data_IF_313669705470
#
_entry.id   IF_313669705470
#
_cell.length_a   1.000
_cell.length_b   1.000
_cell.length_c   1.000
_cell.angle_alpha   90.00
_cell.angle_beta   90.00
_cell.angle_gamma   90.00
#
_symmetry.space_group_name_H-M   'P 1'
#
loop_
_entity.id
_entity.type
_entity.pdbx_description
1 polymer ?
#
# COMPACT_ATOMS: atom_id res chain seq x y z
N UNK A 1 -1.55 -26.92 35.69
CA UNK A 1 -1.30 -25.30 34.87
C UNK A 1 -0.91 -24.95 33.58
N UNK A 2 -0.64 -26.37 33.15
CA UNK A 2 -0.03 -26.59 32.00
C UNK A 2 -0.37 -26.41 30.77
N UNK A 3 -1.56 -26.98 30.68
CA UNK A 3 -2.04 -27.00 29.48
C UNK A 3 -2.87 -25.50 28.66
N UNK A 4 -3.22 -24.99 29.27
CA UNK A 4 -3.40 -22.87 28.54
C UNK A 4 -1.67 -22.62 28.19
N UNK A 5 -0.73 -22.88 28.15
CA UNK A 5 0.79 -22.90 28.13
C UNK A 5 1.04 -23.40 26.44
N UNK A 6 0.54 -24.72 26.29
CA UNK A 6 0.56 -25.52 25.07
C UNK A 6 -0.04 -24.73 23.98
N UNK A 7 -1.42 -24.96 24.27
CA UNK A 7 -2.54 -24.24 23.38
C UNK A 7 -1.85 -22.44 22.58
N UNK A 8 -1.29 -21.64 23.42
CA UNK A 8 -1.08 -20.89 23.22
C UNK A 8 0.20 -20.64 22.16
N UNK A 9 0.81 -21.68 22.44
CA UNK A 9 2.16 -21.97 21.88
C UNK A 9 2.34 -23.02 20.28
N UNK A 10 1.44 -23.60 20.13
CA UNK A 10 0.32 -24.28 18.99
C UNK A 10 -0.19 -22.49 18.18
N UNK A 11 -0.72 -22.24 18.81
CA UNK A 11 -1.46 -20.78 18.11
C UNK A 11 -0.68 -20.14 17.27
N UNK A 12 0.40 -19.69 18.61
CA UNK A 12 1.41 -18.93 17.77
C UNK A 12 2.09 -19.30 16.93
N UNK A 13 2.46 -21.03 16.78
CA UNK A 13 2.84 -21.26 15.39
C UNK A 13 2.84 -21.31 14.27
N UNK A 14 1.02 -21.66 14.69
CA UNK A 14 0.56 -21.43 13.26
C UNK A 14 0.44 -19.99 12.35
N UNK A 15 0.24 -19.06 13.54
CA UNK A 15 -0.16 -17.53 12.89
C UNK A 15 1.22 -17.44 12.17
N UNK A 16 2.87 -17.58 12.68
CA UNK A 16 4.03 -17.68 11.94
C UNK A 16 3.82 -18.17 10.89
N UNK A 17 3.33 -19.37 10.36
CA UNK A 17 3.31 -20.32 9.65
C UNK A 17 2.50 -19.59 8.44
N UNK A 18 1.58 -19.20 8.88
CA UNK A 18 0.43 -18.42 8.05
C UNK A 18 0.99 -17.28 7.32
N UNK A 19 1.51 -16.12 8.13
CA UNK A 19 2.41 -14.67 7.51
C UNK A 19 4.05 -15.42 6.96
N UNK A 20 4.28 -16.43 7.07
CA UNK A 20 5.58 -16.85 6.40
C UNK A 20 4.55 -17.47 4.66
N UNK A 21 3.94 -18.37 4.76
CA UNK A 21 3.14 -18.82 3.60
C UNK A 21 2.43 -17.58 2.97
N UNK A 22 2.02 -16.26 3.39
CA UNK A 22 1.36 -15.47 2.82
C UNK A 22 2.23 -14.75 2.57
N UNK A 23 4.03 -13.87 3.39
CA UNK A 23 4.90 -13.62 1.91
C UNK A 23 5.49 -14.61 0.86
N UNK A 24 5.86 -15.64 1.53
CA UNK A 24 6.27 -16.54 0.02
C UNK A 24 5.34 -16.56 -0.84
N UNK A 25 3.84 -16.13 -0.89
CA UNK A 25 2.90 -15.81 -2.09
C UNK A 25 2.99 -14.68 -2.44
N UNK A 26 3.80 -13.42 -1.54
CA UNK A 26 3.69 -12.43 -2.20
C UNK A 26 5.01 -12.04 -2.97
N UNK A 27 6.14 -12.97 -2.65
CA UNK A 27 7.38 -13.03 -3.46
C UNK A 27 7.04 -13.88 -4.40
N UNK A 28 5.92 -14.97 -4.58
CA UNK A 28 5.69 -15.34 -5.90
C UNK A 28 5.13 -14.17 -6.51
N UNK A 29 4.06 -13.42 -6.32
CA UNK A 29 3.82 -12.42 -6.57
C UNK A 29 4.07 -11.41 -7.82
N UNK A 30 5.76 -11.13 -6.94
CA UNK A 30 6.67 -10.42 -8.37
C UNK A 30 6.93 -10.76 -9.37
N UNK A 31 6.14 -11.82 -9.85
CA UNK A 31 6.75 -12.80 -11.77
C UNK A 31 5.15 -12.36 -12.44
N UNK A 32 4.77 -11.75 -13.16
CA UNK A 32 3.72 -11.90 -13.34
C UNK A 32 3.03 -13.57 -13.45
N UNK A 33 3.40 -14.53 -14.21
CA UNK A 33 2.97 -16.07 -13.87
C UNK A 33 2.60 -16.33 -12.62
N UNK A 34 3.36 -16.01 -11.55
CA UNK A 34 2.95 -15.73 -10.02
C UNK A 34 1.66 -15.03 -9.83
N UNK A 35 1.45 -14.02 -9.89
CA UNK A 35 0.26 -13.27 -10.12
C UNK A 35 -1.22 -13.91 -10.72
N UNK A 36 -0.57 -14.10 -11.92
CA UNK A 36 -2.07 -15.29 -12.52
C UNK A 36 -2.48 -16.16 -11.69
N UNK A 37 -1.15 -16.75 -11.62
CA UNK A 37 -2.18 -18.20 -10.61
C UNK A 37 -2.74 -17.84 -9.70
N UNK A 38 -2.22 -16.93 -8.70
CA UNK A 38 -2.99 -16.18 -7.48
C UNK A 38 -4.23 -15.77 -7.58
N UNK A 39 -4.53 -14.93 -8.79
CA UNK A 39 -5.61 -14.57 -9.39
C UNK A 39 -6.66 -16.17 -9.43
N UNK A 40 -6.50 -16.71 -10.54
CA UNK A 40 -7.17 -17.94 -10.56
C UNK A 40 -7.20 -18.62 -9.62
N UNK A 41 -6.30 -18.63 -7.81
CA UNK A 41 -6.60 -19.68 -7.13
C UNK A 41 -7.78 -18.63 -6.03
N UNK A 42 -8.02 -17.50 -6.36
CA UNK A 42 -8.97 -16.31 -5.70
C UNK A 42 -7.70 -15.67 -4.31
N UNK A 43 -6.78 -15.89 -4.73
CA UNK A 43 -5.91 -15.86 -3.16
C UNK A 43 -5.20 -14.10 -2.98
N UNK A 44 -5.15 -13.69 -4.25
CA UNK A 44 -4.75 -12.10 -4.36
C UNK A 44 -5.42 -11.03 -3.50
N UNK A 45 -6.38 -11.45 -2.86
CA UNK A 45 -7.34 -10.11 -1.84
C UNK A 45 -6.69 -10.26 -0.61
N UNK A 46 -6.48 -11.30 -0.34
CA UNK A 46 -5.53 -12.24 1.18
C UNK A 46 -4.30 -11.50 0.88
N UNK A 47 -3.55 -11.97 -0.13
CA UNK A 47 -1.94 -11.43 0.14
C UNK A 47 -1.93 -9.77 -0.36
N UNK A 48 -2.78 -9.35 -0.90
CA UNK A 48 -2.80 -7.83 -0.34
C UNK A 48 -3.67 -7.45 0.36
N UNK A 49 -4.29 -7.65 1.13
CA UNK A 49 -4.16 -7.28 2.39
C UNK A 49 -3.04 -7.51 3.69
N UNK A 50 -2.49 -8.70 3.51
CA UNK A 50 -1.53 -8.99 4.47
C UNK A 50 -0.67 -7.97 3.99
N UNK A 51 0.01 -7.54 2.69
CA UNK A 51 1.09 -6.52 2.25
C UNK A 51 0.55 -4.88 2.89
N UNK A 52 -0.46 -4.75 2.57
CA UNK A 52 -1.43 -3.67 3.05
C UNK A 52 -1.29 -3.44 4.50
N UNK A 53 -1.75 -4.46 5.33
CA UNK A 53 -1.14 -4.76 6.66
C UNK A 53 0.29 -4.47 7.53
N UNK A 54 1.37 -5.17 6.48
CA UNK A 54 2.27 -5.14 6.92
C UNK A 54 3.00 -3.60 6.65
N UNK A 55 2.39 -2.94 5.24
CA UNK A 55 2.89 -1.29 4.97
C UNK A 55 2.28 -0.45 6.42
N UNK A 56 1.26 -0.42 6.75
CA UNK A 56 0.61 0.35 7.44
C UNK A 56 1.75 0.53 9.10
N UNK A 57 1.59 -1.03 9.74
CA UNK A 57 2.74 -1.30 10.93
C UNK A 57 4.04 -1.07 10.63
N UNK A 58 4.68 -1.20 9.82
CA UNK A 58 6.42 -0.55 9.18
C UNK A 58 6.02 1.07 8.96
N UNK A 59 4.99 1.94 8.49
CA UNK A 59 4.70 3.10 8.37
C UNK A 59 4.74 3.95 9.50
N UNK A 60 4.18 2.93 10.71
CA UNK A 60 4.34 3.89 12.07
C UNK A 60 5.72 3.16 13.00
N UNK A 61 6.47 2.24 12.58
CA UNK A 61 7.40 2.42 13.14
C UNK A 61 8.78 2.86 12.72
N UNK A 62 8.66 3.39 11.29
CA UNK A 62 10.07 3.30 10.76
C UNK A 62 10.05 4.99 10.03
N UNK A 63 8.65 5.48 10.15
CA UNK A 63 8.60 7.12 9.21
C UNK A 63 8.52 6.83 7.93
N UNK A 64 9.29 5.88 6.98
CA UNK A 64 9.41 6.08 5.42
C UNK A 64 10.59 4.75 5.34
N UNK A 65 10.26 3.36 5.74
CA UNK A 65 11.11 2.47 4.74
C UNK A 65 10.72 2.52 3.53
N UNK A 66 11.91 1.79 3.16
CA UNK A 66 11.79 1.29 1.58
C UNK A 66 11.25 0.75 1.45
N UNK A 67 9.52 1.29 0.17
CA UNK A 67 8.79 0.55 0.17
C UNK A 67 9.02 -1.02 -0.66
N UNK A 68 9.37 -1.99 0.26
CA UNK A 68 9.96 -3.10 0.00
C UNK A 68 8.73 -3.92 -1.19
N UNK A 69 7.53 -3.69 -1.66
CA UNK A 69 6.38 -4.11 -2.03
C UNK A 69 6.52 -3.25 -3.25
N UNK A 70 6.96 -2.71 -3.84
CA UNK A 70 6.46 -1.50 -4.97
C UNK A 70 6.80 -2.28 -6.30
N UNK A 71 7.22 -3.30 -6.39
CA UNK A 71 6.97 -4.47 -8.00
C UNK A 71 5.77 -4.60 -7.44
N UNK A 72 5.07 -5.14 -6.48
CA UNK A 72 4.47 -6.00 -6.29
C UNK A 72 2.99 -5.44 -6.36
N UNK A 73 3.22 -4.30 -5.91
CA UNK A 73 1.86 -3.13 -6.01
C UNK A 73 1.88 -2.82 -7.30
N UNK A 74 3.06 -2.33 -7.81
CA UNK A 74 2.99 -2.17 -9.47
C UNK A 74 2.61 -2.87 -10.76
N UNK A 75 2.82 -4.29 -10.38
CA UNK A 75 2.05 -5.62 -11.13
C UNK A 75 0.74 -5.69 -10.76
N UNK A 76 0.05 -5.96 -9.62
CA UNK A 76 -0.97 -6.05 -8.66
C UNK A 76 -1.98 -4.97 -9.31
N UNK A 77 -1.28 -3.88 -8.99
CA UNK A 77 -2.58 -2.68 -9.89
C UNK A 77 -2.57 -2.48 -11.16
N UNK A 78 -1.53 -2.87 -12.20
CA UNK A 78 -1.73 -3.45 -13.79
C UNK A 78 -2.59 -4.47 -14.27
N UNK A 79 -3.62 -5.05 -13.11
CA UNK A 79 -4.28 -5.99 -13.39
C UNK A 79 -5.97 -5.64 -13.12
N UNK A 80 -6.82 -5.85 -13.50
CA UNK A 80 -8.41 -5.33 -12.96
C UNK A 80 -8.62 -6.00 -11.68
N UNK A 81 -8.68 -7.32 -11.63
CA UNK A 81 -8.68 -7.87 -10.39
C UNK A 81 -7.69 -7.46 -9.01
N UNK A 82 -6.55 -7.40 -9.72
CA UNK A 82 -5.33 -6.47 -8.36
C UNK A 82 -5.72 -5.14 -8.25
N UNK A 83 -6.32 -4.33 -9.40
CA UNK A 83 -6.58 -3.03 -8.68
C UNK A 83 -7.82 -2.74 -7.91
N UNK A 84 -8.92 -3.96 -8.00
CA UNK A 84 -10.23 -4.19 -7.45
C UNK A 84 -9.60 -4.64 -5.93
N UNK A 85 -8.47 -4.90 -5.76
CA UNK A 85 -7.78 -5.85 -4.38
C UNK A 85 -7.49 -4.76 -3.60
N UNK A 86 -6.72 -3.63 -3.92
CA UNK A 86 -6.25 -2.70 -3.74
C UNK A 86 -6.76 -1.53 -3.27
N UNK A 87 -8.15 -1.02 -3.73
CA UNK A 87 -8.90 -0.74 -3.93
C UNK A 87 -9.95 -1.22 -2.20
N UNK A 88 -10.26 -2.51 -2.59
CA UNK A 88 -11.13 -3.22 -1.42
C UNK A 88 -10.57 -3.04 0.02
N UNK A 89 -8.88 -3.31 -0.17
CA UNK A 89 -8.06 -3.49 0.91
C UNK A 89 -7.75 -1.85 1.92
N UNK A 90 -8.27 -0.92 1.48
CA UNK A 90 -7.82 0.26 1.67
C UNK A 90 -7.04 1.38 1.14
N UNK A 91 -5.76 0.53 0.75
CA UNK A 91 -4.94 0.61 0.11
C UNK A 91 -4.29 2.14 -0.77
N UNK A 92 -5.37 2.61 -1.31
CA UNK A 92 -5.55 3.41 -1.96
C UNK A 92 -5.53 4.48 -1.50
N UNK A 93 -7.04 4.24 -0.34
CA UNK A 93 -7.49 5.60 0.38
C UNK A 93 -6.34 5.57 1.14
N UNK A 94 -5.45 5.46 1.37
CA UNK A 94 -4.21 5.46 2.82
C UNK A 94 -3.40 5.94 1.85
N UNK A 95 -3.55 5.98 0.36
CA UNK A 95 -1.96 6.44 0.00
C UNK A 95 -2.63 7.75 -0.47
N UNK A 96 -3.90 8.41 -1.01
CA UNK A 96 -3.86 9.43 -1.02
C UNK A 96 -4.29 10.01 -0.04
N UNK A 97 -4.49 9.34 1.34
CA UNK A 97 -4.92 10.97 2.14
C UNK A 97 -3.48 10.80 2.98
N UNK A 98 -2.17 10.20 3.06
CA UNK A 98 -0.99 9.94 3.24
C UNK A 98 -0.40 11.58 2.09
N UNK A 99 -0.74 11.21 1.12
CA UNK A 99 -0.02 12.14 0.15
C UNK A 99 -0.83 13.83 0.12
N UNK A 100 -2.08 13.58 0.19
CA UNK A 100 -2.85 14.72 0.95
C UNK A 100 -2.60 15.09 1.61
N UNK A 101 -1.74 14.79 3.18
CA UNK A 101 -1.63 14.84 4.70
C UNK A 101 0.11 15.66 4.12
N UNK A 102 0.55 14.99 3.52
CA UNK A 102 1.96 16.01 3.11
C UNK A 102 1.74 17.22 2.40
N UNK A 103 0.78 16.99 1.38
CA UNK A 103 0.70 18.45 -0.01
C UNK A 103 0.02 19.48 1.26
N UNK A 104 -1.13 18.91 2.04
CA UNK A 104 -1.69 20.25 3.08
C UNK A 104 -0.80 20.86 4.16
N UNK A 105 -0.36 19.94 5.01
CA UNK A 105 0.42 20.35 6.10
C UNK A 105 1.70 20.79 6.01
N UNK A 106 2.48 20.30 4.88
CA UNK A 106 4.13 19.89 4.65
C UNK A 106 4.33 19.34 5.94
N UNK A 107 6.01 19.56 6.47
CA UNK A 107 6.83 18.28 7.42
C UNK A 107 6.36 19.17 9.04
N UNK A 108 5.39 20.50 9.13
CA UNK A 108 4.45 21.04 10.19
C UNK A 108 3.51 20.85 10.48
N UNK A 109 3.44 19.87 12.04
CA UNK A 109 2.37 19.92 12.26
C UNK A 109 1.65 21.08 13.37
N UNK A 110 1.80 22.34 11.91
CA UNK A 110 1.08 23.29 12.48
C UNK A 110 -0.69 23.33 12.22
N UNK A 111 -1.64 23.47 12.81
CA UNK A 111 -2.41 22.84 13.05
C UNK A 111 -3.39 24.04 11.85
N UNK A 112 -3.44 23.99 10.55
CA UNK A 112 -3.77 24.73 9.29
C UNK A 112 -5.32 25.44 9.88
N UNK A 113 -5.44 25.75 10.75
CA UNK A 113 -6.60 26.31 11.23
C UNK A 113 -7.93 27.56 9.78
N UNK A 114 -6.72 27.62 8.98
CA UNK A 114 -7.18 28.33 7.58
C UNK A 114 -6.25 27.38 6.63
N UNK A 115 -6.79 27.35 5.30
CA UNK A 115 -6.33 26.55 4.23
C UNK A 115 -5.56 28.11 3.29
N UNK A 116 -4.27 27.81 3.37
CA UNK A 116 -3.40 28.76 2.91
C UNK A 116 -3.61 29.22 1.01
N UNK A 117 -4.02 29.86 1.04
CA UNK A 117 -4.22 29.70 -0.53
C UNK A 117 -2.88 29.69 -1.74
N UNK A 118 -3.29 28.59 -2.13
CA UNK A 118 -2.10 28.10 -3.43
C UNK A 118 -1.72 29.17 -4.10
N UNK A 119 -0.12 29.70 -3.93
CA UNK A 119 -0.02 30.77 -4.81
C UNK A 119 -0.49 30.32 -6.29
N UNK A 120 -1.22 31.35 -7.11
CA UNK A 120 -1.67 31.03 -8.25
C UNK A 120 -0.95 32.24 -9.08
N UNK A 121 0.33 32.03 -8.66
CA UNK A 121 1.67 32.69 -9.72
C UNK A 121 0.83 32.23 -11.44
N UNK A 122 0.63 32.85 -12.13
CA UNK A 122 -0.40 32.64 -13.00
C UNK A 122 0.72 31.15 -13.97
N UNK A 123 0.38 30.29 -14.05
CA UNK A 123 0.77 29.15 -14.89
C UNK A 123 2.01 29.90 -15.51
N UNK A 124 3.71 29.80 -15.69
CA UNK A 124 4.29 29.80 -16.44
C UNK A 124 3.69 29.49 -17.91
N UNK A 125 3.34 30.62 -19.17
CA UNK A 125 3.12 29.89 -20.10
C UNK A 125 4.14 29.36 -21.08
N UNK A 126 5.01 29.24 -20.28
CA UNK A 126 6.43 27.57 -20.54
C UNK A 126 6.19 26.27 -20.42
N UNK A 127 5.31 26.15 -19.01
CA UNK A 127 5.15 25.00 -18.05
C UNK A 127 3.68 24.82 -19.14
N UNK A 128 2.58 25.46 -19.27
CA UNK A 128 1.22 25.71 -19.92
C UNK A 128 1.43 24.21 -21.35
N UNK A 129 2.28 24.23 -21.88
CA UNK A 129 2.62 23.43 -23.14
C UNK A 129 2.83 21.68 -22.75
N UNK A 130 3.55 21.35 -21.74
CA UNK A 130 4.05 20.41 -21.00
C UNK A 130 2.62 19.68 -20.17
N UNK A 131 1.78 19.91 -19.56
CA UNK A 131 0.32 19.77 -19.33
C UNK A 131 -0.45 19.38 -20.09
N UNK A 132 -0.68 20.44 -20.99
CA UNK A 132 -1.54 19.92 -22.13
C UNK A 132 -1.34 18.78 -22.80
N UNK A 133 0.46 18.60 -22.93
CA UNK A 133 0.63 17.51 -23.76
C UNK A 133 1.15 15.83 -22.30
N UNK A 134 0.41 16.04 -21.26
CA UNK A 134 0.01 15.24 -20.38
C UNK A 134 -1.34 14.56 -20.01
N UNK A 135 -1.92 15.64 -20.42
CA UNK A 135 -3.89 15.19 -20.77
C UNK A 135 -4.54 15.09 -21.66
N UNK A 136 -3.31 15.20 -22.95
CA UNK A 136 -3.97 14.85 -24.40
C UNK A 136 -3.46 13.39 -25.13
#
# INVERSE_FOLDING_TARGET
VDTVSSVNQESQSCIVLEETLLDDLLNFATTPKGLLLLQNTGTVTECVTFMFNRFMKNLQVSGCEKFGYGVIVSQVAATAPGAAALQNSGFIKALITELWGVLECGRDDVRMTHPKPTPVDPIDRSCQKFFLALIN
#
